data_IF_138083681042
#
_entry.id   IF_138083681042
#
_cell.length_a   1.000
_cell.length_b   1.000
_cell.length_c   1.000
_cell.angle_alpha   90.00
_cell.angle_beta   90.00
_cell.angle_gamma   90.00
#
_symmetry.space_group_name_H-M   'P 1'
#
loop_
_entity.id
_entity.type
_entity.pdbx_description
1 polymer ?
#
# COMPACT_ATOMS: atom_id res chain seq x y z
N UNK A 1 -22.06 -2.97 -18.84
CA UNK A 1 -22.12 -2.88 -17.50
C UNK A 1 -22.94 -1.91 -16.52
N UNK A 2 -23.52 -2.49 -15.73
CA UNK A 2 -24.44 -0.86 -14.45
C UNK A 2 -23.45 -0.85 -13.90
N UNK A 3 -23.99 1.11 -14.24
CA UNK A 3 -23.48 1.61 -13.08
C UNK A 3 -24.14 1.41 -11.83
N UNK A 4 -24.47 0.59 -11.43
CA UNK A 4 -25.07 -0.17 -10.42
C UNK A 4 -23.98 -1.34 -9.41
N UNK A 5 -24.03 -1.87 -10.30
CA UNK A 5 -22.68 -2.91 -10.18
C UNK A 5 -21.32 -2.13 -9.58
N UNK A 6 -20.85 -1.68 -10.57
CA UNK A 6 -19.76 -0.59 -9.74
C UNK A 6 -19.91 0.27 -8.65
N UNK A 7 -20.68 0.67 -8.49
CA UNK A 7 -21.48 0.94 -6.79
C UNK A 7 -20.91 0.21 -5.68
N UNK A 8 -21.78 -0.91 -6.01
CA UNK A 8 -21.16 -2.13 -4.88
C UNK A 8 -20.52 -3.04 -4.90
N UNK A 9 -19.45 -3.03 -5.61
CA UNK A 9 -17.85 -3.64 -6.19
C UNK A 9 -17.22 -2.41 -5.52
N UNK A 10 -17.07 -1.51 -5.63
CA UNK A 10 -16.95 -0.49 -4.84
C UNK A 10 -17.09 -0.24 -3.17
N UNK A 11 -17.56 -0.43 -2.75
CA UNK A 11 -18.26 -0.13 -1.63
C UNK A 11 -17.98 -2.10 -0.83
N UNK A 12 -17.91 -2.77 -1.44
CA UNK A 12 -17.48 -3.75 -1.19
C UNK A 12 -15.97 -4.27 -0.85
N UNK A 13 -15.24 -3.33 -1.74
CA UNK A 13 -13.88 -3.25 -2.00
C UNK A 13 -12.93 -2.39 -0.86
N UNK A 14 -13.89 -1.33 -0.49
CA UNK A 14 -13.50 -0.32 0.61
C UNK A 14 -13.88 -1.48 1.84
N UNK A 15 -15.12 -2.12 2.38
CA UNK A 15 -15.16 -2.85 3.16
C UNK A 15 -13.79 -3.71 3.41
N UNK A 16 -13.39 -4.62 2.45
CA UNK A 16 -12.37 -5.38 2.53
C UNK A 16 -11.17 -4.72 2.89
N UNK A 17 -10.93 -3.40 2.02
CA UNK A 17 -9.70 -2.86 2.59
C UNK A 17 -9.75 -2.18 4.41
N UNK A 18 -10.83 -2.17 4.22
CA UNK A 18 -10.72 -1.84 6.27
C UNK A 18 -10.92 -2.97 6.66
N UNK A 19 -11.53 -4.22 7.03
CA UNK A 19 -11.06 -5.14 7.14
C UNK A 19 -9.50 -6.16 7.39
N UNK A 20 -8.77 -5.82 6.32
CA UNK A 20 -7.67 -5.83 6.02
C UNK A 20 -6.94 -4.99 6.94
N UNK A 21 -6.80 -3.74 6.96
CA UNK A 21 -6.28 -2.92 8.00
C UNK A 21 -6.20 -3.14 9.55
N UNK A 22 -8.39 -3.54 9.55
CA UNK A 22 -8.80 -3.42 11.40
C UNK A 22 -7.65 -4.84 12.17
N UNK A 23 -7.84 -5.85 11.30
CA UNK A 23 -7.82 -6.87 11.08
C UNK A 23 -5.56 -7.17 11.32
N UNK A 24 -5.42 -6.66 10.78
CA UNK A 24 -3.77 -6.49 11.02
C UNK A 24 -3.41 -5.53 12.04
N UNK A 25 -4.24 -4.66 12.35
CA UNK A 25 -3.60 -3.61 13.46
C UNK A 25 -4.23 -4.13 14.24
N UNK A 26 -5.47 -5.13 14.37
CA UNK A 26 -6.32 -5.53 15.56
C UNK A 26 -4.79 -6.80 15.87
N UNK A 27 -4.49 -7.33 15.28
CA UNK A 27 -3.30 -8.39 15.06
C UNK A 27 -1.69 -8.13 16.06
N UNK A 28 -1.40 -6.86 15.74
CA UNK A 28 -0.83 -6.42 16.04
C UNK A 28 -0.57 -5.52 17.67
N UNK A 29 -1.72 -5.23 17.97
CA UNK A 29 -2.30 -4.87 19.44
C UNK A 29 -2.24 -5.34 19.95
N UNK A 30 -3.31 -7.11 19.77
CA UNK A 30 -2.98 -7.84 20.47
C UNK A 30 -1.36 -8.58 21.12
N UNK A 31 -0.64 -8.67 19.77
CA UNK A 31 0.62 -9.30 20.59
C UNK A 31 0.99 -8.12 21.14
N UNK A 32 1.01 -6.83 20.82
CA UNK A 32 1.29 -5.64 21.80
C UNK A 32 1.37 -6.27 23.09
N UNK A 33 -0.03 -6.14 23.44
CA UNK A 33 -0.77 -6.28 24.82
C UNK A 33 -0.41 -7.97 25.35
N UNK A 34 -0.22 -8.59 24.63
CA UNK A 34 -0.16 -10.39 25.00
C UNK A 34 1.70 -10.71 25.44
N UNK A 35 1.98 -10.24 24.86
CA UNK A 35 3.63 -10.57 24.64
C UNK A 35 4.58 -9.33 25.35
N UNK A 36 4.13 -8.35 25.61
CA UNK A 36 4.42 -7.15 25.87
C UNK A 36 4.94 -6.49 24.00
N UNK A 37 5.63 -5.40 24.45
CA UNK A 37 6.67 -4.49 23.06
C UNK A 37 8.05 -5.29 23.32
N UNK A 38 8.11 -6.09 23.27
CA UNK A 38 9.37 -6.68 23.35
C UNK A 38 10.39 -5.98 21.79
N UNK A 39 11.33 -6.14 22.26
CA UNK A 39 12.19 -5.53 20.75
C UNK A 39 11.78 -5.95 19.74
N UNK A 40 11.88 -5.50 18.89
CA UNK A 40 11.26 -5.34 17.59
C UNK A 40 9.65 -5.00 17.28
N UNK A 41 9.05 -5.62 18.16
CA UNK A 41 7.49 -5.36 18.00
C UNK A 41 6.73 -3.84 17.47
N UNK A 42 7.31 -2.26 18.16
CA UNK A 42 7.45 -1.48 17.85
C UNK A 42 8.30 -1.07 16.55
N UNK A 43 9.36 -1.47 16.44
CA UNK A 43 9.57 -1.37 15.08
C UNK A 43 9.24 -1.80 13.68
N UNK A 44 8.45 -3.07 14.15
CA UNK A 44 7.65 -4.07 13.13
C UNK A 44 6.42 -2.73 12.99
N UNK A 45 5.46 -2.18 13.90
CA UNK A 45 4.52 -1.27 14.03
C UNK A 45 4.68 -0.09 13.50
N UNK A 46 5.79 0.52 13.32
CA UNK A 46 6.44 1.70 12.59
C UNK A 46 6.79 1.89 11.20
N UNK A 47 7.57 0.18 10.81
CA UNK A 47 7.63 -0.08 9.23
C UNK A 47 6.35 -0.33 8.72
N UNK A 48 5.49 -0.72 9.44
CA UNK A 48 3.84 -1.49 8.70
C UNK A 48 2.99 -0.18 9.22
N UNK A 49 3.35 1.03 9.21
CA UNK A 49 2.44 2.52 9.91
C UNK A 49 1.79 3.05 8.39
N UNK A 50 2.38 2.84 7.65
CA UNK A 50 1.49 3.35 6.55
C UNK A 50 0.61 2.61 6.16
N UNK A 51 0.53 1.06 6.36
CA UNK A 51 -0.92 0.30 6.40
C UNK A 51 -2.05 0.65 7.10
N UNK A 52 -1.50 1.40 8.04
CA UNK A 52 -2.76 2.81 8.47
C UNK A 52 -3.66 3.36 7.64
N UNK A 53 -2.88 4.17 6.89
CA UNK A 53 -3.83 4.78 5.65
C UNK A 53 -4.70 4.17 4.65
N UNK A 54 -4.57 2.72 4.78
CA UNK A 54 -5.90 1.56 4.56
C UNK A 54 -7.38 2.35 4.99
N UNK A 55 -7.28 2.72 6.30
CA UNK A 55 -8.50 3.17 6.57
C UNK A 55 -9.15 4.22 6.29
N UNK A 56 -8.27 5.49 5.89
CA UNK A 56 -9.27 6.96 6.05
C UNK A 56 -9.34 6.03 4.04
N UNK A 57 -8.36 5.92 3.35
CA UNK A 57 -8.62 5.05 1.90
C UNK A 57 -9.67 4.58 1.93
N UNK A 58 -10.16 3.54 2.96
CA UNK A 58 -11.25 2.65 2.87
C UNK A 58 -12.71 3.61 2.97
N UNK A 59 -12.75 4.31 3.87
CA UNK A 59 -13.59 5.44 4.17
C UNK A 59 -13.87 6.26 2.97
N UNK A 60 -12.81 6.86 2.19
CA UNK A 60 -12.68 8.05 1.56
C UNK A 60 -13.27 7.09 -0.26
N UNK A 61 -12.94 5.58 -0.24
CA UNK A 61 -13.37 4.87 -1.28
C UNK A 61 -14.60 4.78 -1.40
N UNK A 62 -15.77 4.37 0.05
CA UNK A 62 -16.33 3.90 0.38
C UNK A 62 -17.64 4.97 -0.11
N UNK A 63 -17.10 6.28 0.27
CA UNK A 63 -18.34 7.50 0.21
C UNK A 63 -18.17 7.84 -1.22
N UNK A 64 -17.29 7.10 -2.13
CA UNK A 64 -16.53 7.48 -3.90
C UNK A 64 -16.23 8.99 -3.42
N UNK A 65 -15.46 9.28 -2.58
CA UNK A 65 -15.32 10.68 -3.09
C UNK A 65 -14.05 10.85 -4.22
N UNK A 66 -14.02 11.87 -4.45
CA UNK A 66 -12.61 11.97 -5.26
C UNK A 66 -11.02 11.97 -4.57
N UNK A 67 -11.16 12.27 -3.25
CA UNK A 67 -10.01 12.15 -2.90
C UNK A 67 -9.72 10.45 -2.50
N UNK A 68 -10.63 10.07 -2.43
CA UNK A 68 -10.44 8.26 -2.17
C UNK A 68 -9.76 7.58 -3.59
N UNK A 69 -10.40 8.07 -4.77
CA UNK A 69 -9.39 7.67 -5.41
C UNK A 69 -7.80 7.63 -5.70
N UNK A 70 -7.39 9.82 -5.49
CA UNK A 70 -6.26 9.72 -4.85
C UNK A 70 -5.42 9.38 -4.00
N UNK A 71 -5.69 9.22 -2.74
CA UNK A 71 -5.43 8.12 -1.95
C UNK A 71 -4.99 6.83 -1.94
N UNK A 72 -5.70 6.20 -2.59
CA UNK A 72 -5.98 4.84 -2.99
C UNK A 72 -4.96 4.76 -4.45
N UNK A 73 -4.64 5.47 -5.29
CA UNK A 73 -3.79 5.20 -6.09
C UNK A 73 -2.39 5.61 -5.73
N UNK A 74 -2.42 7.05 -4.73
CA UNK A 74 -0.79 6.81 -4.06
C UNK A 74 -0.51 5.82 -2.89
N UNK A 75 -1.50 5.38 -2.22
CA UNK A 75 -1.17 4.31 -1.48
C UNK A 75 -0.35 2.95 -2.32
N UNK A 76 -1.00 2.54 -3.05
CA UNK A 76 -0.84 1.21 -3.75
C UNK A 76 0.52 1.68 -4.68
N UNK A 77 0.62 2.69 -5.00
CA UNK A 77 1.80 2.88 -5.74
C UNK A 77 2.89 2.99 -5.20
N UNK A 78 2.96 3.26 -3.74
CA UNK A 78 3.67 3.35 -2.83
C UNK A 78 4.36 1.85 -2.15
N UNK A 79 2.82 0.82 -1.96
CA UNK A 79 3.23 -0.77 -1.80
C UNK A 79 4.43 -0.74 -2.89
N UNK A 80 3.90 -0.54 -3.93
CA UNK A 80 4.90 -1.43 -5.40
C UNK A 80 6.10 -0.81 -5.24
N UNK A 81 6.13 0.14 -5.39
CA UNK A 81 7.41 0.73 -5.18
C UNK A 81 8.76 0.55 -4.50
N UNK A 82 8.31 0.01 -2.70
CA UNK A 82 8.68 -0.53 -1.48
C UNK A 82 8.90 -1.87 -2.06
N UNK A 83 7.99 -2.81 -2.63
CA UNK A 83 7.96 -3.71 -3.38
C UNK A 83 8.99 -4.36 -4.01
N UNK A 84 9.13 -3.27 -4.88
CA UNK A 84 10.13 -3.10 -6.49
C UNK A 84 11.60 -3.19 -5.77
N UNK A 85 11.58 -2.09 -4.78
CA UNK A 85 12.85 -1.87 -3.58
C UNK A 85 13.61 -2.86 -2.97
N UNK A 86 12.28 -3.64 -2.14
CA UNK A 86 12.67 -4.67 -1.59
C UNK A 86 13.10 -5.95 -2.57
N UNK A 87 12.42 -6.09 -3.49
CA UNK A 87 12.96 -7.25 -4.40
C UNK A 87 14.66 -6.50 -4.84
N UNK A 88 14.53 -5.62 -5.34
CA UNK A 88 16.00 -4.84 -5.83
C UNK A 88 17.18 -5.33 -4.83
N UNK A 89 16.72 -4.81 -3.98
CA UNK A 89 17.52 -4.88 -2.69
C UNK A 89 18.05 -6.38 -2.35
N UNK A 90 16.83 -7.21 -2.68
CA UNK A 90 17.47 -8.96 -2.51
C UNK A 90 17.96 -9.50 -3.57
N UNK A 91 17.64 -9.04 -4.74
CA UNK A 91 18.72 -9.59 -5.83
C UNK A 91 20.07 -8.91 -6.09
N UNK A 92 20.23 -7.93 -5.66
CA UNK A 92 21.52 -7.14 -4.82
C UNK A 92 22.24 -7.96 -4.03
N UNK A 93 22.24 -8.12 -3.07
CA UNK A 93 22.36 -8.94 -1.99
C UNK A 93 22.88 -10.84 -1.93
N UNK A 94 21.94 -10.90 -3.29
CA UNK A 94 22.19 -12.55 -3.68
C UNK A 94 23.38 -12.32 -4.61
N UNK A 95 23.56 -11.69 -5.69
CA UNK A 95 24.24 -11.49 -6.57
C UNK A 95 25.70 -10.71 -6.04
N UNK A 96 25.96 -10.26 -4.58
CA UNK A 96 27.24 -10.22 -3.75
C UNK A 96 27.76 -11.01 -3.13
N UNK A 97 26.68 -12.14 -2.83
CA UNK A 97 26.89 -13.57 -2.20
C UNK A 97 26.60 -13.22 -0.53
N UNK A 98 26.15 -11.94 -0.37
CA UNK A 98 25.94 -11.60 0.90
C UNK A 98 24.74 -12.32 2.01
N UNK A 99 23.87 -13.07 1.05
CA UNK A 99 23.24 -13.86 1.21
C UNK A 99 22.96 -15.30 1.05
N UNK A 100 23.20 -16.34 1.91
CA UNK A 100 23.74 -17.66 1.27
C UNK A 100 21.42 -18.53 1.72
N UNK A 101 21.13 -18.23 2.42
CA UNK A 101 20.17 -18.95 2.68
C UNK A 101 18.69 -19.28 1.65
N UNK A 102 18.26 -20.64 1.38
CA UNK A 102 17.37 -20.85 0.73
C UNK A 102 15.50 -20.59 1.39
N UNK A 103 16.05 -20.08 2.66
CA UNK A 103 14.56 -19.38 2.58
C UNK A 103 14.02 -18.07 1.66
N UNK A 104 15.67 -17.36 0.98
CA UNK A 104 15.03 -16.31 0.43
C UNK A 104 13.88 -16.83 -1.22
N UNK A 105 14.19 -17.89 -1.44
CA UNK A 105 13.26 -18.62 -2.54
C UNK A 105 12.02 -18.71 -2.25
N UNK A 106 11.34 -19.09 -1.37
CA UNK A 106 10.15 -18.81 -0.91
C UNK A 106 9.30 -17.54 -0.75
N UNK A 107 10.43 -16.53 -0.45
CA UNK A 107 9.69 -14.97 -0.01
C UNK A 107 9.75 -14.61 -1.56
N UNK A 108 10.63 -14.91 -2.41
CA UNK A 108 10.08 -14.39 -3.79
C UNK A 108 8.87 -14.57 -4.65
N UNK A 109 7.81 -15.97 -4.65
CA UNK A 109 6.71 -16.05 -5.12
C UNK A 109 5.82 -15.23 -4.37
N UNK A 110 6.28 -14.98 -3.07
CA UNK A 110 5.33 -14.15 -2.38
C UNK A 110 5.02 -12.63 -2.44
N UNK A 111 6.67 -12.13 -2.94
CA UNK A 111 6.65 -10.78 -3.45
C UNK A 111 6.05 -10.58 -4.63
N UNK A 112 6.42 -11.60 -5.46
CA UNK A 112 5.78 -11.16 -7.16
C UNK A 112 4.18 -11.21 -6.77
N UNK A 113 3.52 -12.04 -6.02
CA UNK A 113 1.86 -12.17 -5.59
C UNK A 113 1.93 -10.75 -5.11
N UNK A 114 2.41 -9.98 -3.99
CA UNK A 114 1.82 -8.98 -4.09
C UNK A 114 1.90 -7.56 -4.76
N UNK A 115 2.90 -8.01 -5.79
CA UNK A 115 3.15 -6.72 -6.89
C UNK A 115 2.13 -7.10 -7.89
N UNK A 116 1.74 -8.29 -7.94
CA UNK A 116 0.54 -8.60 -8.80
C UNK A 116 -0.33 -8.32 -8.49
N UNK A 117 -0.79 -8.09 -7.11
CA UNK A 117 -1.86 -7.25 -6.70
C UNK A 117 -2.20 -6.16 -6.43
N UNK A 118 -0.77 -5.62 -6.39
CA UNK A 118 -1.18 -4.20 -6.48
C UNK A 118 -1.12 -3.34 -7.39
N UNK A 119 -0.60 -3.97 -8.94
CA UNK A 119 -0.66 -3.93 -9.82
C UNK A 119 -2.42 -3.70 -10.59
N UNK A 120 -3.12 -4.99 -9.62
CA UNK A 120 -4.24 -4.61 -10.02
C UNK A 120 -4.98 -4.28 -9.43
N UNK A 121 -5.19 -3.76 -8.33
CA UNK A 121 -5.35 -2.64 -7.35
C UNK A 121 -5.55 -1.27 -8.64
N UNK A 122 -4.13 -1.07 -8.99
CA UNK A 122 -3.87 0.27 -9.77
C UNK A 122 -4.66 0.25 -11.03
N UNK A 123 -4.35 -1.15 -11.12
CA UNK A 123 -5.35 -1.08 -13.04
C UNK A 123 -6.74 -1.06 -12.90
N UNK A 124 -7.24 -1.58 -12.10
CA UNK A 124 -9.13 -1.95 -11.57
C UNK A 124 -9.13 -0.09 -11.57
N UNK A 125 -8.32 0.49 -10.42
CA UNK A 125 -8.70 1.74 -10.09
C UNK A 125 -8.83 2.81 -11.02
N UNK A 126 -8.00 2.60 -12.64
CA UNK A 126 -7.12 3.17 -13.22
C UNK A 126 -8.52 3.00 -14.64
N UNK A 127 -8.97 2.13 -14.35
CA UNK A 127 -10.47 1.86 -15.06
C UNK A 127 -11.41 2.88 -15.79
N UNK A 128 -12.14 3.01 -16.58
CA UNK A 128 -13.00 4.21 -17.38
C UNK A 128 -14.03 4.36 -15.98
N UNK A 129 -14.56 3.18 -16.02
CA UNK A 129 -16.10 2.65 -15.34
C UNK A 129 -16.00 3.55 -13.97
N UNK A 130 -14.50 3.08 -13.56
CA UNK A 130 -14.15 3.69 -11.74
C UNK A 130 -13.88 4.82 -11.49
N UNK A 131 -13.03 5.19 -12.21
CA UNK A 131 -12.96 6.34 -12.27
C UNK A 131 -14.29 7.79 -12.62
N UNK A 132 -15.14 7.33 -13.33
CA UNK A 132 -16.43 7.74 -13.32
C UNK A 132 -17.27 7.84 -11.98
N UNK A 133 -17.21 6.78 -11.37
CA UNK A 133 -18.08 6.71 -9.84
C UNK A 133 -16.91 7.53 -8.84
N UNK A 134 -15.90 8.14 -9.07
CA UNK A 134 -15.04 9.33 -8.18
C UNK A 134 -15.57 10.43 -8.92
N UNK A 135 -15.77 10.50 -10.15
CA UNK A 135 -16.49 12.04 -10.60
C UNK A 135 -15.05 12.87 -11.25
N UNK A 136 -14.42 11.90 -11.62
CA UNK A 136 -13.55 12.38 -12.47
C UNK A 136 -13.55 12.75 -14.12
N UNK A 137 -13.67 13.34 -13.99
CA UNK A 137 -14.40 13.66 -16.00
C UNK A 137 -12.95 13.87 -16.78
N UNK A 138 -13.59 13.25 -18.09
CA UNK A 138 -11.76 13.39 -19.01
C UNK A 138 -11.99 15.49 -19.15
N UNK A 139 -11.20 15.68 -18.15
CA UNK A 139 -10.38 17.03 -18.51
C UNK A 139 -9.29 16.90 -19.39
N UNK A 140 -8.94 18.12 -19.75
CA UNK A 140 -7.48 18.06 -20.68
C UNK A 140 -6.24 18.02 -19.62
N UNK A 141 -6.27 17.70 -18.51
CA UNK A 141 -5.42 17.40 -17.76
C UNK A 141 -4.86 16.46 -17.23
N UNK A 142 -4.99 15.34 -18.81
CA UNK A 142 -4.90 13.84 -18.37
C UNK A 142 -3.14 13.58 -17.44
N UNK A 143 -2.97 14.58 -18.37
CA UNK A 143 -1.07 14.36 -18.27
C UNK A 143 -0.54 14.52 -16.92
N UNK A 144 -1.16 15.17 -16.02
CA UNK A 144 -0.36 15.73 -14.49
C UNK A 144 -0.83 14.45 -14.15
N UNK A 145 -1.76 13.81 -13.50
CA UNK A 145 -2.33 12.81 -12.66
C UNK A 145 -1.24 11.85 -12.29
N UNK A 146 -0.65 11.01 -13.36
CA UNK A 146 0.63 9.84 -12.96
C UNK A 146 1.59 10.37 -12.19
N UNK A 147 1.75 11.86 -12.64
CA UNK A 147 3.36 13.25 -11.86
C UNK A 147 2.98 13.09 -10.43
N UNK A 148 1.35 13.30 -10.19
CA UNK A 148 0.98 14.24 -9.04
C UNK A 148 1.20 12.64 -8.08
N UNK A 149 -0.02 11.82 -8.53
CA UNK A 149 0.50 10.14 -7.85
C UNK A 149 1.55 9.72 -7.65
N UNK A 150 3.11 9.79 -8.55
CA UNK A 150 4.44 9.16 -8.55
C UNK A 150 4.85 10.33 -7.60
N UNK A 151 4.65 11.19 -7.46
CA UNK A 151 5.47 12.06 -6.57
C UNK A 151 4.70 11.83 -5.25
N UNK A 152 3.81 11.90 -4.89
CA UNK A 152 2.99 11.79 -3.74
C UNK A 152 3.14 10.60 -3.23
N UNK A 153 3.55 9.49 -3.88
CA UNK A 153 3.96 8.12 -3.10
C UNK A 153 5.54 7.98 -3.01
N UNK A 154 6.54 8.32 -3.99
CA UNK A 154 7.67 8.82 -3.53
C UNK A 154 7.84 9.44 -2.60
N UNK A 155 7.09 10.63 -2.03
CA UNK A 155 7.43 11.72 -0.88
C UNK A 155 7.12 10.96 0.58
N UNK A 156 5.49 10.11 0.01
CA UNK A 156 5.05 9.46 1.07
C UNK A 156 6.54 8.09 1.74
N UNK A 157 7.25 7.52 0.68
CA UNK A 157 8.07 7.08 0.63
C UNK A 157 9.39 7.52 1.39
N UNK A 158 9.79 8.73 1.01
CA UNK A 158 11.00 9.24 1.38
C UNK A 158 10.84 9.69 2.65
N UNK A 159 9.36 10.34 3.27
CA UNK A 159 9.35 10.53 4.90
C UNK A 159 9.35 9.10 5.54
N UNK A 160 8.67 8.08 5.33
CA UNK A 160 8.48 6.90 5.97
C UNK A 160 9.95 6.28 6.17
N UNK A 161 10.81 6.32 5.04
CA UNK A 161 12.14 5.79 5.22
C UNK A 161 12.83 6.93 5.84
N UNK A 162 12.73 8.76 6.13
CA UNK A 162 13.29 9.05 7.49
C UNK A 162 12.78 8.53 8.69
N UNK A 163 11.62 8.40 9.00
CA UNK A 163 11.00 8.14 10.43
C UNK A 163 11.42 6.97 10.29
N UNK A 164 11.67 5.86 9.90
CA UNK A 164 12.54 4.78 10.22
C UNK A 164 13.87 4.71 10.50
N UNK A 165 14.95 5.63 9.67
CA UNK A 165 15.99 5.91 10.05
C UNK A 165 16.24 6.31 11.22
N UNK A 166 15.32 7.41 11.90
CA UNK A 166 15.17 8.25 13.03
C UNK A 166 15.28 7.46 14.21
N UNK A 167 14.08 6.69 13.95
CA UNK A 167 13.68 5.12 14.90
C UNK A 167 14.84 5.10 15.69
N UNK A 168 15.86 4.56 14.58
CA UNK A 168 16.62 3.35 14.49
C UNK A 168 18.19 3.92 14.91
N UNK A 169 18.25 5.36 14.85
CA UNK A 169 19.73 6.07 15.11
C UNK A 169 19.60 6.72 16.32
N UNK A 170 17.79 6.85 16.75
CA UNK A 170 18.04 7.87 18.06
C UNK A 170 16.83 7.43 19.35
N UNK A 171 16.32 6.31 19.09
CA UNK A 171 15.83 5.85 19.94
C UNK A 171 16.66 4.46 20.57
#
# INVERSE_FOLDING_TARGET
MNRRIWKWLLRGYAVILFLVAASYFGYYYYVGISWGLRDGAAGLMISDGPLLLLVPTAAAVFMRHFSGWWMHMIFFSYLLIGKLIGIAANLFLLSTGLIVDAEGGTNYFVEVNYMLLYTAALFLFSLKPVRNQFGLKKGRRRMFYPFWVGGAALLLYAVHLTAIYVYFHLI
#
